data_IF_783731639678
#
_entry.id   IF_783731639678
#
_cell.length_a   1.000
_cell.length_b   1.000
_cell.length_c   1.000
_cell.angle_alpha   90.00
_cell.angle_beta   90.00
_cell.angle_gamma   90.00
#
_symmetry.space_group_name_H-M   'P 1'
#
loop_
_entity.id
_entity.type
_entity.pdbx_description
1 polymer ?
#
# COMPACT_ATOMS: atom_id res chain seq x y z
N UNK A 1 9.34 -35.86 12.00
CA UNK A 1 9.91 -34.88 13.48
C UNK A 1 8.36 -35.74 14.09
N UNK A 2 8.37 -36.60 14.81
CA UNK A 2 7.32 -36.62 16.02
C UNK A 2 7.08 -35.92 16.72
N UNK A 3 7.94 -34.82 17.30
CA UNK A 3 7.43 -33.13 18.37
C UNK A 3 8.56 -32.46 18.04
N UNK A 4 7.93 -31.13 18.01
CA UNK A 4 8.79 -29.99 17.81
C UNK A 4 8.63 -29.58 19.34
N UNK A 5 10.16 -28.80 19.69
CA UNK A 5 10.32 -28.07 20.82
C UNK A 5 9.86 -26.58 20.41
N UNK A 6 9.51 -25.51 21.49
CA UNK A 6 9.40 -24.14 21.65
C UNK A 6 10.35 -23.38 20.45
N UNK A 7 9.67 -22.73 19.61
CA UNK A 7 10.57 -21.70 18.50
C UNK A 7 11.60 -23.09 17.81
N UNK A 8 10.77 -23.89 17.75
CA UNK A 8 11.25 -24.78 16.27
C UNK A 8 11.09 -24.54 15.38
N UNK A 9 12.00 -24.03 14.09
CA UNK A 9 11.53 -24.26 12.86
C UNK A 9 10.71 -25.40 11.75
N UNK A 10 9.57 -25.52 11.53
CA UNK A 10 9.19 -26.77 11.28
C UNK A 10 8.89 -26.63 9.85
N UNK A 11 8.43 -27.79 9.05
CA UNK A 11 8.54 -27.59 7.60
C UNK A 11 6.88 -28.66 7.50
N UNK A 12 5.50 -27.81 7.35
CA UNK A 12 4.35 -28.53 7.31
C UNK A 12 4.01 -29.24 6.05
N UNK A 13 3.54 -30.49 5.58
CA UNK A 13 2.95 -30.85 4.47
C UNK A 13 2.00 -31.09 4.79
N UNK A 14 1.21 -30.82 3.42
CA UNK A 14 -0.49 -31.17 3.80
C UNK A 14 -1.42 -30.80 4.18
N UNK A 15 -1.17 -29.26 4.09
CA UNK A 15 -2.92 -28.47 4.87
C UNK A 15 -3.37 -28.17 3.55
N UNK A 16 -4.57 -27.75 3.60
CA UNK A 16 -5.66 -28.09 2.86
C UNK A 16 -5.39 -26.19 2.82
N UNK A 17 -5.07 -25.44 1.61
CA UNK A 17 -5.11 -24.43 1.20
C UNK A 17 -3.22 -23.63 1.39
N UNK A 18 -3.36 -22.68 0.94
CA UNK A 18 -2.10 -21.50 1.52
C UNK A 18 -2.21 -20.99 2.72
N UNK A 19 -1.75 -21.23 3.92
CA UNK A 19 -1.72 -20.14 4.88
C UNK A 19 -0.74 -18.88 4.16
N UNK A 20 -0.80 -17.72 4.59
CA UNK A 20 0.12 -16.44 4.20
C UNK A 20 0.78 -16.64 5.94
N UNK A 21 2.01 -15.46 5.13
CA UNK A 21 2.62 -15.00 6.13
C UNK A 21 2.10 -14.48 7.83
N UNK A 22 2.36 -14.54 9.04
CA UNK A 22 1.31 -14.10 10.07
C UNK A 22 0.14 -15.01 10.46
N UNK A 23 -0.41 -16.22 9.89
CA UNK A 23 -1.39 -16.88 9.95
C UNK A 23 -1.36 -17.56 11.30
N UNK A 24 -2.39 -17.46 12.38
CA UNK A 24 -1.97 -18.53 13.54
C UNK A 24 -2.45 -19.73 12.96
N UNK A 25 -1.38 -20.29 13.46
CA UNK A 25 -1.27 -22.00 13.53
C UNK A 25 -1.38 -22.66 14.44
N UNK A 26 -2.65 -23.69 14.99
CA UNK A 26 -3.00 -24.40 15.94
C UNK A 26 -2.92 -26.03 15.95
N UNK A 27 -2.09 -26.52 16.83
CA UNK A 27 -2.55 -28.11 16.47
C UNK A 27 -4.16 -28.29 17.63
N UNK A 28 -4.04 -29.55 16.90
CA UNK A 28 -5.09 -30.04 17.59
C UNK A 28 -5.66 -31.77 17.70
N UNK A 29 -6.05 -32.06 18.51
CA UNK A 29 -5.78 -33.87 18.58
C UNK A 29 -7.02 -34.43 17.52
N UNK A 30 -8.46 -33.14 17.38
CA UNK A 30 -9.56 -34.35 16.86
C UNK A 30 -9.28 -33.68 15.87
N UNK A 31 -9.22 -34.34 14.29
CA UNK A 31 -9.13 -34.22 13.19
C UNK A 31 -10.92 -33.25 13.15
N UNK A 32 -11.57 -33.61 13.23
CA UNK A 32 -13.08 -33.26 13.22
C UNK A 32 -13.45 -31.59 13.93
N UNK A 33 -13.26 -31.71 15.11
CA UNK A 33 -13.15 -30.36 15.52
C UNK A 33 -12.22 -29.36 14.89
N UNK A 34 -10.84 -30.03 14.21
CA UNK A 34 -9.83 -29.01 13.44
C UNK A 34 -10.76 -28.96 11.91
N UNK A 35 -10.96 -29.51 11.71
CA UNK A 35 -12.10 -29.20 10.26
C UNK A 35 -13.06 -28.07 10.29
N UNK A 36 -14.43 -28.55 11.62
CA UNK A 36 -15.47 -27.61 11.61
C UNK A 36 -14.79 -25.55 12.05
N UNK A 37 -13.42 -26.00 12.89
CA UNK A 37 -13.17 -24.98 13.30
C UNK A 37 -12.38 -24.13 11.88
N UNK A 38 -11.59 -24.86 11.55
CA UNK A 38 -11.41 -23.84 10.20
C UNK A 38 -12.07 -23.70 9.04
N UNK A 39 -13.37 -24.60 8.62
CA UNK A 39 -14.73 -23.84 8.17
C UNK A 39 -15.21 -23.09 8.52
N UNK A 40 -15.62 -23.13 9.84
CA UNK A 40 -16.16 -21.54 10.35
C UNK A 40 -15.45 -20.17 10.42
N UNK A 41 -13.82 -20.51 10.56
CA UNK A 41 -13.11 -18.99 9.94
C UNK A 41 -13.01 -18.55 9.23
N UNK A 42 -12.92 -19.62 7.89
CA UNK A 42 -13.01 -19.17 6.67
C UNK A 42 -14.35 -18.30 6.31
N UNK A 43 -15.31 -19.19 7.48
CA UNK A 43 -16.92 -18.12 6.63
C UNK A 43 -16.60 -17.16 7.03
N UNK A 44 -16.14 -16.77 8.77
CA UNK A 44 -16.64 -15.46 9.34
C UNK A 44 -15.37 -14.91 8.57
N UNK A 45 -14.31 -15.01 7.68
CA UNK A 45 -13.60 -14.28 7.01
C UNK A 45 -14.31 -13.76 6.13
N UNK A 46 -14.71 -14.63 5.35
CA UNK A 46 -15.28 -14.08 4.05
C UNK A 46 -16.41 -13.18 4.09
N UNK A 47 -17.51 -13.40 5.43
CA UNK A 47 -18.39 -12.33 5.62
C UNK A 47 -17.50 -11.19 6.11
N UNK A 48 -16.33 -11.32 6.96
CA UNK A 48 -15.79 -9.99 7.13
C UNK A 48 -15.05 -9.07 5.95
N UNK A 49 -14.21 -9.93 5.01
CA UNK A 49 -14.19 -8.96 3.48
C UNK A 49 -15.43 -8.77 2.92
N UNK A 50 -16.47 -9.17 3.05
CA UNK A 50 -17.79 -8.65 2.04
C UNK A 50 -18.00 -7.63 2.89
N UNK A 51 -17.69 -7.55 4.17
CA UNK A 51 -18.26 -6.21 5.06
C UNK A 51 -17.42 -5.26 5.16
N UNK A 52 -15.83 -5.63 4.69
CA UNK A 52 -14.94 -4.61 5.27
C UNK A 52 -14.76 -3.84 3.52
N UNK A 53 -14.80 -4.31 2.32
CA UNK A 53 -15.50 -4.00 0.96
C UNK A 53 -16.66 -2.95 1.53
N UNK A 54 -16.08 -2.17 2.02
CA UNK A 54 -17.34 -0.91 2.23
C UNK A 54 -16.82 -0.54 0.59
N UNK A 55 -17.53 -0.17 -0.26
CA UNK A 55 -17.89 0.52 -1.47
C UNK A 55 -17.98 1.62 -0.66
N UNK A 56 -16.82 2.34 -0.91
CA UNK A 56 -16.81 4.33 -0.82
C UNK A 56 -18.25 4.20 -1.47
N UNK A 57 -19.34 5.28 -0.57
CA UNK A 57 -20.35 5.67 -1.61
C UNK A 57 -20.20 6.28 -2.49
N UNK A 58 -20.92 6.23 -4.05
CA UNK A 58 -20.58 6.96 -4.91
C UNK A 58 -20.84 8.60 -4.44
N UNK A 59 -21.89 9.06 -3.06
CA UNK A 59 -21.98 10.09 -2.54
C UNK A 59 -20.90 10.78 -1.89
N UNK A 60 -19.88 9.81 -1.23
CA UNK A 60 -18.59 10.03 -0.38
C UNK A 60 -17.60 10.18 -1.62
N UNK A 61 -17.31 9.35 -2.68
CA UNK A 61 -16.72 10.28 -3.86
C UNK A 61 -16.84 11.66 -4.41
N UNK A 62 -18.37 11.62 -4.64
CA UNK A 62 -18.70 12.75 -4.68
C UNK A 62 -18.17 14.01 -4.34
N UNK A 63 -18.95 13.89 -2.93
CA UNK A 63 -18.42 15.04 -2.06
C UNK A 63 -16.81 15.18 -2.24
N UNK A 64 -15.99 13.90 -1.64
CA UNK A 64 -14.59 14.06 -1.96
C UNK A 64 -13.86 15.26 -3.64
N UNK A 65 -14.66 14.39 -4.44
CA UNK A 65 -14.03 14.91 -5.47
C UNK A 65 -14.83 17.17 -5.50
N UNK A 66 -15.92 16.86 -4.55
CA UNK A 66 -15.88 18.50 -5.01
C UNK A 66 -15.28 19.13 -3.91
N UNK A 67 -14.56 18.90 -3.02
CA UNK A 67 -13.58 19.36 -2.50
C UNK A 67 -12.52 20.03 -2.68
N UNK A 68 -12.18 19.34 -4.44
CA UNK A 68 -11.05 19.47 -5.13
C UNK A 68 -9.93 19.18 -5.11
N UNK A 69 -9.27 18.57 -3.69
CA UNK A 69 -8.15 18.39 -3.12
C UNK A 69 -7.88 16.81 -3.43
N UNK A 70 -8.85 16.12 -3.18
CA UNK A 70 -8.37 14.61 -3.11
C UNK A 70 -7.38 13.93 -4.28
N UNK A 71 -6.40 13.38 -3.54
CA UNK A 71 -5.33 13.10 -4.66
C UNK A 71 -5.27 11.71 -4.01
N UNK A 72 -4.56 10.41 -5.15
CA UNK A 72 -4.55 8.96 -5.36
C UNK A 72 -2.99 8.53 -5.51
N UNK A 73 -2.83 8.10 -4.61
CA UNK A 73 -1.23 7.34 -4.90
C UNK A 73 -1.13 6.08 -4.90
N UNK A 74 -1.57 5.42 -6.36
CA UNK A 74 -1.08 4.10 -6.54
C UNK A 74 0.21 3.28 -6.32
N UNK A 75 0.16 2.28 -5.95
CA UNK A 75 1.40 1.11 -5.87
C UNK A 75 1.43 -0.02 -6.30
N UNK A 76 2.45 -0.76 -6.72
CA UNK A 76 2.54 -1.79 -7.12
C UNK A 76 3.86 -2.12 -6.23
N UNK A 77 3.71 -3.49 -5.32
CA UNK A 77 4.62 -3.82 -4.40
C UNK A 77 5.32 -5.32 -5.22
N UNK A 78 6.31 -5.30 -4.80
CA UNK A 78 7.00 -6.59 -4.82
C UNK A 78 8.17 -6.59 -4.20
N UNK A 79 8.36 -7.98 -3.40
CA UNK A 79 8.71 -8.17 -2.22
C UNK A 79 9.81 -9.71 -2.74
N UNK A 80 10.90 -9.79 -1.65
CA UNK A 80 11.46 -11.25 -1.79
C UNK A 80 10.66 -12.34 -1.17
N UNK A 81 10.40 -11.86 -0.61
CA UNK A 81 8.90 -12.68 0.19
C UNK A 81 7.73 -12.42 1.16
N UNK A 82 6.79 -13.16 0.97
CA UNK A 82 5.54 -12.57 1.29
C UNK A 82 5.25 -12.04 2.64
N UNK A 83 6.10 -12.16 3.98
CA UNK A 83 6.02 -10.99 4.81
C UNK A 83 6.69 -10.32 4.68
N UNK A 84 7.47 -9.28 4.36
CA UNK A 84 8.11 -8.16 3.85
C UNK A 84 6.94 -7.29 3.05
N UNK A 85 6.70 -7.99 1.97
CA UNK A 85 5.58 -7.59 1.00
C UNK A 85 3.90 -6.98 2.06
N UNK A 86 3.54 -7.72 2.92
CA UNK A 86 2.72 -7.74 3.44
C UNK A 86 2.69 -7.42 5.25
N UNK A 87 4.35 -6.43 5.25
CA UNK A 87 5.06 -5.46 6.41
C UNK A 87 4.47 -3.90 5.82
N UNK A 88 5.27 -4.34 4.30
CA UNK A 88 5.06 -2.70 3.38
C UNK A 88 3.86 -2.71 3.39
N UNK A 89 2.82 -3.26 3.06
CA UNK A 89 1.41 -3.51 2.72
C UNK A 89 0.86 -2.34 3.71
N UNK A 90 0.53 -3.04 4.90
CA UNK A 90 0.19 -2.62 6.25
C UNK A 90 0.58 -0.73 6.50
N UNK A 91 2.06 -0.47 6.15
CA UNK A 91 2.85 0.17 6.84
C UNK A 91 2.49 1.39 5.58
N UNK A 92 2.16 1.27 4.62
CA UNK A 92 2.34 2.30 3.15
C UNK A 92 0.35 2.25 3.49
N UNK A 93 -0.81 1.50 3.47
CA UNK A 93 -2.07 1.83 4.22
C UNK A 93 -2.17 2.64 5.27
N UNK A 94 -1.19 2.90 6.75
CA UNK A 94 -1.36 3.54 7.91
C UNK A 94 -0.44 4.99 7.16
N UNK A 95 -0.28 5.25 5.95
CA UNK A 95 0.47 6.26 5.64
C UNK A 95 -0.86 7.53 5.07
N UNK A 96 -2.00 6.76 4.39
CA UNK A 96 -3.06 6.98 4.42
C UNK A 96 -3.87 8.21 4.79
N UNK A 97 -4.07 9.38 4.17
CA UNK A 97 -4.08 10.34 5.59
C UNK A 97 -5.43 10.79 4.27
N UNK A 98 -6.80 11.98 4.69
CA UNK A 98 -8.18 12.65 4.06
C UNK A 98 -7.09 13.35 3.11
N UNK A 99 -6.47 13.53 2.38
CA UNK A 99 -6.09 14.32 1.17
C UNK A 99 -5.32 13.19 0.14
N UNK A 100 -4.91 12.49 0.70
CA UNK A 100 -4.01 11.56 -0.20
C UNK A 100 -4.44 10.16 0.40
N UNK A 101 -4.96 9.55 -0.68
CA UNK A 101 -5.17 7.98 -0.15
C UNK A 101 -3.92 6.74 -1.31
N UNK A 102 -3.53 6.24 -0.31
CA UNK A 102 -2.40 5.10 -0.86
C UNK A 102 -2.89 3.70 -1.11
N UNK A 103 -3.19 3.44 -2.33
CA UNK A 103 -3.72 2.29 -3.28
C UNK A 103 -2.66 1.42 -3.77
N UNK A 104 -2.78 0.23 -2.83
CA UNK A 104 -1.98 -0.91 -3.42
C UNK A 104 -2.82 -1.85 -4.51
N UNK A 105 -2.49 -1.46 -5.31
CA UNK A 105 -3.45 -1.89 -7.27
C UNK A 105 -2.57 -3.49 -7.21
N UNK A 106 -1.78 -4.08 -6.63
CA UNK A 106 -0.72 -4.89 -7.10
C UNK A 106 0.16 -5.23 -6.09
N UNK A 107 0.26 -6.70 -5.44
CA UNK A 107 1.48 -6.71 -4.52
C UNK A 107 1.55 -8.44 -4.61
N UNK A 108 2.93 -8.86 -4.84
CA UNK A 108 3.60 -10.64 -5.50
C UNK A 108 4.88 -10.38 -5.12
N UNK A 109 5.14 -11.37 -5.09
CA UNK A 109 7.34 -11.87 -4.27
C UNK A 109 7.61 -12.60 -5.13
N UNK A 110 8.74 -11.70 -5.55
CA UNK A 110 9.74 -12.25 -7.25
C UNK A 110 9.89 -10.84 -7.86
N UNK A 111 10.83 -11.01 -8.39
CA UNK A 111 11.34 -10.17 -9.44
C UNK A 111 10.19 -8.96 -9.94
N UNK A 112 10.87 -7.75 -10.52
CA UNK A 112 10.02 -6.88 -10.92
C UNK A 112 9.91 -7.41 -12.96
N UNK A 113 8.58 -7.58 -13.35
CA UNK A 113 8.52 -7.93 -14.74
C UNK A 113 7.98 -7.07 -15.53
N UNK A 114 7.94 -7.42 -16.33
CA UNK A 114 7.45 -6.10 -17.75
C UNK A 114 5.70 -5.97 -17.29
N UNK A 115 4.92 -7.18 -16.85
CA UNK A 115 3.51 -7.50 -16.74
C UNK A 115 3.05 -5.99 -15.83
N UNK A 116 4.53 -6.22 -14.81
CA UNK A 116 3.58 -5.91 -13.33
C UNK A 116 4.09 -4.07 -14.09
N UNK A 117 4.90 -3.67 -15.06
CA UNK A 117 5.31 -2.46 -15.15
C UNK A 117 3.95 -2.13 -16.79
N UNK A 118 3.41 -2.54 -17.01
CA UNK A 118 2.54 -2.48 -17.78
C UNK A 118 1.18 -1.95 -17.26
N UNK A 119 1.38 -2.94 -15.90
CA UNK A 119 0.49 -2.50 -14.86
C UNK A 119 0.15 -1.26 -14.54
N UNK A 120 1.38 -0.91 -14.08
CA UNK A 120 1.79 0.58 -13.58
C UNK A 120 1.29 1.71 -14.07
N UNK A 121 1.71 0.99 -15.99
CA UNK A 121 1.28 2.48 -16.96
C UNK A 121 -0.35 2.79 -16.73
N UNK A 122 -1.16 1.36 -16.95
CA UNK A 122 -2.43 1.13 -17.13
C UNK A 122 -3.14 1.98 -15.90
N UNK A 123 -2.72 2.03 -14.42
CA UNK A 123 -3.14 2.14 -13.41
C UNK A 123 -2.69 3.46 -12.86
N UNK A 124 -1.44 4.44 -13.90
CA UNK A 124 -0.82 5.31 -13.42
C UNK A 124 -0.30 5.03 -11.67
N UNK A 125 0.84 4.09 -11.73
CA UNK A 125 0.96 3.32 -10.67
C UNK A 125 2.64 3.47 -10.62
N UNK A 126 3.38 3.91 -9.03
CA UNK A 126 4.91 3.64 -9.06
C UNK A 126 4.86 1.85 -8.70
N UNK A 127 5.88 1.81 -8.56
CA UNK A 127 6.15 0.59 -8.55
C UNK A 127 7.50 0.28 -7.36
N UNK A 128 7.24 0.02 -6.33
CA UNK A 128 8.23 -0.31 -5.47
C UNK A 128 8.72 -1.55 -4.96
N UNK A 129 10.00 -2.01 -4.78
CA UNK A 129 10.77 -3.07 -5.05
C UNK A 129 11.47 -3.46 -3.53
N UNK A 130 11.31 -4.23 -2.93
CA UNK A 130 11.61 -4.62 -1.62
C UNK A 130 12.50 -5.67 -1.65
N UNK A 131 13.98 -5.59 -1.81
CA UNK A 131 14.90 -6.41 -2.04
C UNK A 131 15.26 -7.18 -3.27
N UNK A 132 14.60 -6.62 -4.04
CA UNK A 132 14.53 -7.22 -5.62
C UNK A 132 14.52 -6.12 -6.96
N UNK A 133 14.52 -6.93 -8.11
CA UNK A 133 15.17 -5.96 -8.94
C UNK A 133 14.63 -6.51 -10.09
N UNK A 134 14.34 -5.20 -11.03
CA UNK A 134 13.93 -5.87 -12.59
C UNK A 134 14.47 -6.79 -13.21
N UNK A 135 13.59 -7.41 -14.06
CA UNK A 135 13.96 -8.63 -14.92
C UNK A 135 13.59 -8.61 -15.86
N UNK A 136 14.93 -8.84 -16.68
CA UNK A 136 14.70 -8.55 -18.03
C UNK A 136 14.21 -7.67 -18.65
N UNK A 137 13.55 -7.28 -19.54
CA UNK A 137 13.27 -6.03 -20.27
C UNK A 137 12.64 -5.02 -19.35
N UNK A 138 11.97 -5.77 -18.31
CA UNK A 138 11.31 -4.60 -17.69
C UNK A 138 11.69 -3.04 -16.91
N UNK A 139 13.21 -2.92 -16.92
CA UNK A 139 13.33 -1.74 -16.83
C UNK A 139 13.73 -0.96 -17.98
N UNK A 140 13.88 -1.69 -18.95
CA UNK A 140 13.70 -0.70 -20.39
C UNK A 140 12.22 -0.16 -21.03
N UNK A 141 11.33 -0.92 -20.57
CA UNK A 141 10.06 -0.97 -20.61
C UNK A 141 9.96 -0.23 -19.44
N UNK A 142 10.02 0.26 -18.81
CA UNK A 142 9.51 1.19 -17.38
C UNK A 142 10.25 2.72 -17.99
N UNK A 143 11.73 2.30 -18.46
CA UNK A 143 12.16 4.06 -19.04
C UNK A 143 11.52 4.79 -20.15
N UNK A 144 10.91 3.60 -21.02
CA UNK A 144 10.23 3.78 -22.24
C UNK A 144 8.51 4.33 -21.85
N UNK A 145 8.13 3.84 -20.71
CA UNK A 145 6.44 4.12 -20.27
C UNK A 145 6.62 5.35 -18.89
N UNK A 146 7.93 6.08 -18.97
CA UNK A 146 7.89 6.58 -18.16
C UNK A 146 7.09 6.21 -16.41
N UNK A 147 7.66 5.18 -15.71
CA UNK A 147 7.20 4.23 -15.26
C UNK A 147 8.41 4.49 -13.89
N UNK A 148 8.16 5.42 -13.04
CA UNK A 148 8.96 5.25 -11.85
C UNK A 148 9.21 3.88 -10.56
N UNK A 149 10.35 3.31 -11.09
CA UNK A 149 10.99 1.66 -10.27
C UNK A 149 11.81 2.06 -8.98
N UNK A 150 11.37 2.09 -7.72
CA UNK A 150 11.85 2.50 -6.66
C UNK A 150 12.54 1.37 -5.97
N UNK A 151 13.58 1.07 -5.51
CA UNK A 151 13.89 -0.61 -5.15
C UNK A 151 14.74 0.01 -3.34
N UNK A 152 14.11 -0.70 -2.78
CA UNK A 152 14.47 -0.65 -0.86
C UNK A 152 15.36 -1.71 -0.94
N UNK A 153 16.09 -1.77 0.55
CA UNK A 153 16.46 -2.78 1.48
C UNK A 153 15.87 -2.62 2.80
N UNK A 154 15.49 -1.74 2.96
CA UNK A 154 15.17 -1.21 4.72
C UNK A 154 13.53 -0.47 4.31
N UNK A 155 13.03 -1.08 5.05
CA UNK A 155 11.55 -0.96 5.30
C UNK A 155 11.16 0.27 5.54
N UNK A 156 12.10 1.46 7.05
CA UNK A 156 11.80 2.45 6.60
C UNK A 156 12.10 3.60 6.14
N UNK A 157 13.68 3.04 5.64
CA UNK A 157 13.68 3.77 4.04
C UNK A 157 12.38 4.00 2.56
N UNK A 158 12.06 3.21 2.60
CA UNK A 158 10.81 2.98 1.74
C UNK A 158 9.72 3.94 2.32
N UNK A 159 9.45 3.90 3.77
CA UNK A 159 8.03 4.37 4.23
C UNK A 159 8.44 6.31 4.10
N UNK A 160 9.77 6.17 4.23
CA UNK A 160 10.04 7.80 4.69
C UNK A 160 9.95 8.30 3.20
N UNK A 161 10.28 7.66 2.13
CA UNK A 161 10.44 7.94 0.85
C UNK A 161 8.96 8.58 0.23
N UNK A 162 8.15 7.47 0.68
CA UNK A 162 6.58 7.25 0.14
C UNK A 162 5.63 8.90 0.73
N UNK A 163 6.08 8.59 2.38
CA UNK A 163 6.31 9.96 3.15
C UNK A 163 6.53 11.56 2.38
N UNK A 164 7.40 11.98 2.11
CA UNK A 164 7.96 12.44 1.46
C UNK A 164 7.24 12.91 0.03
N UNK A 165 6.97 12.04 -0.75
CA UNK A 165 6.77 12.07 -1.80
C UNK A 165 5.05 12.65 -1.54
N UNK A 166 4.55 11.77 -0.78
CA UNK A 166 3.14 12.27 -0.39
C UNK A 166 2.64 13.93 -0.41
N UNK A 167 3.81 14.14 0.67
CA UNK A 167 3.88 15.68 0.89
C UNK A 167 3.79 16.66 -0.09
N UNK A 168 4.84 16.06 -0.58
CA UNK A 168 5.49 16.74 -1.93
C UNK A 168 4.01 17.02 -2.72
N UNK A 169 3.35 15.64 -3.12
CA UNK A 169 1.45 16.10 -3.29
C UNK A 169 1.04 16.69 -3.38
N UNK A 170 1.04 17.55 -1.96
CA UNK A 170 0.16 18.20 -1.19
C UNK A 170 0.31 19.16 -1.84
N UNK A 171 -0.60 20.69 -2.03
CA UNK A 171 -0.48 21.91 -2.54
C UNK A 171 -0.21 22.59 -1.23
N UNK A 172 0.37 23.68 -1.26
CA UNK A 172 1.08 24.54 -0.66
C UNK A 172 0.22 25.67 -0.21
N UNK A 173 -0.16 25.28 1.20
CA UNK A 173 -1.45 26.52 1.82
C UNK A 173 -0.69 27.81 2.08
N UNK A 174 -1.24 29.12 1.13
CA UNK A 174 -1.04 30.30 1.40
C UNK A 174 -1.32 30.48 3.11
N UNK A 175 -0.34 30.61 3.80
CA UNK A 175 -0.40 31.14 5.01
C UNK A 175 -0.33 32.80 5.02
N UNK A 176 -1.41 33.39 4.99
CA UNK A 176 -1.42 34.98 4.88
C UNK A 176 -1.03 35.34 6.35
N UNK A 177 0.46 35.20 6.76
CA UNK A 177 0.89 36.06 8.05
C UNK A 177 0.58 37.78 7.74
N UNK A 178 0.25 38.34 8.80
CA UNK A 178 0.55 40.17 9.05
C UNK A 178 1.73 40.36 9.31
N UNK A 179 2.60 40.69 7.90
CA UNK A 179 3.92 41.46 8.34
C UNK A 179 4.02 43.10 8.77
N UNK A 180 2.59 43.52 8.79
CA UNK A 180 2.87 45.20 9.30
C UNK A 180 1.53 45.60 8.75
N UNK A 181 1.04 46.72 9.44
CA UNK A 181 0.10 47.57 8.83
C UNK A 181 0.18 49.54 8.10
N UNK A 182 -0.24 49.52 7.08
CA UNK A 182 0.01 50.62 6.35
C UNK A 182 -1.49 51.31 6.41
N UNK A 183 -0.79 52.82 6.78
CA UNK A 183 -1.98 53.57 7.40
C UNK A 183 -1.86 54.44 5.65
N UNK A 184 -2.83 54.65 5.50
CA UNK A 184 -2.59 55.70 3.94
C UNK A 184 -3.36 57.12 4.53
N UNK A 185 -2.54 58.15 4.64
CA UNK A 185 -2.65 59.20 5.33
C UNK A 185 -2.87 60.34 4.38
N UNK A 186 -2.53 60.57 2.99
CA UNK A 186 -2.75 61.08 1.86
C UNK A 186 -3.28 60.76 0.78
N UNK A 187 -3.88 61.15 -0.46
CA UNK A 187 -4.17 60.70 -1.39
C UNK A 187 -3.79 61.85 -2.46
N UNK A 188 -2.81 61.78 -3.63
CA UNK A 188 -2.58 62.35 -4.47
C UNK A 188 -2.94 62.12 -5.61
N UNK A 189 -4.34 62.67 -6.87
CA UNK A 189 -4.18 62.26 -7.81
C UNK A 189 -3.54 63.36 -8.84
N UNK A 190 -2.69 62.60 -9.40
CA UNK A 190 -1.23 63.06 -10.65
C UNK A 190 -2.72 62.97 -11.74
N UNK A 191 -2.52 64.25 -12.68
CA UNK A 191 -2.58 64.75 -13.75
C UNK A 191 -1.97 63.71 -15.11
#
# INVERSE_FOLDING_TARGET
>A
IKEAGPSTPVSILGLDGAPQAGDKFKVMIDEREAKDIASKRTQLQREQNVRTQRHITLDEIGRRIALGDFKELNIILKGDVDGSVEALTDSFQKLSTEEIQVNIIHKGVGAITESDVLLASASDAIIIGFNVRPAGNARQVADKEEIDIRTYSIIYDAINDLKDAMEGMLSPELKEEITGTAEIRETFKIS
#
